data_IF_789816398022
#
_entry.id   IF_789816398022
#
_cell.length_a   1.000
_cell.length_b   1.000
_cell.length_c   1.000
_cell.angle_alpha   90.00
_cell.angle_beta   90.00
_cell.angle_gamma   90.00
#
_symmetry.space_group_name_H-M   'P 1'
#
loop_
_entity.id
_entity.type
_entity.pdbx_description
1 polymer ?
#
# COMPACT_ATOMS: atom_id res chain seq x y z
N UNK A 1 8.10 18.46 -3.28
CA UNK A 1 8.18 17.44 -3.09
C UNK A 1 8.13 16.18 -4.41
N UNK A 2 9.27 15.43 -4.55
CA UNK A 2 9.01 14.44 -5.55
C UNK A 2 8.01 13.60 -5.24
N UNK A 3 7.36 13.27 -6.78
CA UNK A 3 6.07 12.67 -6.45
C UNK A 3 6.06 11.25 -6.14
N UNK A 4 8.13 10.86 -6.78
CA UNK A 4 7.94 9.73 -6.08
C UNK A 4 8.73 9.35 -4.82
N UNK A 5 8.92 10.45 -3.98
CA UNK A 5 9.39 10.37 -2.37
C UNK A 5 7.74 10.31 -1.66
N UNK A 6 6.28 11.41 -2.33
CA UNK A 6 5.50 11.22 -1.82
C UNK A 6 4.64 10.00 -2.07
N UNK A 7 4.90 9.25 -3.43
CA UNK A 7 4.39 7.71 -3.15
C UNK A 7 4.89 6.50 -2.36
N UNK A 8 6.03 7.12 -2.31
CA UNK A 8 7.12 5.50 -1.21
C UNK A 8 6.43 6.28 0.77
N UNK A 9 6.46 7.78 0.75
CA UNK A 9 5.78 7.90 2.47
C UNK A 9 4.63 7.42 2.07
N UNK A 10 3.74 7.11 1.34
CA UNK A 10 2.43 6.68 1.77
C UNK A 10 2.59 5.42 1.80
N UNK A 11 3.21 4.79 0.95
CA UNK A 11 3.15 3.13 0.88
C UNK A 11 3.74 2.93 2.42
N UNK A 12 5.07 3.49 3.05
CA UNK A 12 5.48 3.01 3.81
C UNK A 12 4.31 3.40 5.21
N UNK A 13 3.75 4.39 4.99
CA UNK A 13 2.72 4.65 5.83
C UNK A 13 1.44 3.71 6.30
N UNK A 14 1.53 2.95 5.17
CA UNK A 14 0.06 2.09 5.04
C UNK A 14 0.83 0.59 5.82
N UNK A 15 1.99 0.54 5.05
CA UNK A 15 2.59 -0.96 6.08
C UNK A 15 2.89 -0.49 7.36
N UNK A 16 3.68 0.71 7.71
CA UNK A 16 3.92 0.68 8.67
C UNK A 16 2.17 0.72 10.17
N UNK A 17 0.97 1.61 9.38
CA UNK A 17 -0.17 1.04 10.00
C UNK A 17 -0.83 0.01 10.15
N UNK A 18 -0.81 -0.99 8.70
CA UNK A 18 -1.41 -2.33 9.32
C UNK A 18 -0.66 -3.26 10.22
N UNK A 19 1.31 -3.10 10.17
CA UNK A 19 2.18 -3.91 10.86
C UNK A 19 2.17 -3.41 12.47
N UNK A 20 2.23 -2.56 12.63
CA UNK A 20 2.62 -1.40 14.22
C UNK A 20 0.98 -0.87 14.84
N UNK A 21 0.58 -0.27 14.01
CA UNK A 21 -0.52 0.47 14.70
C UNK A 21 -1.90 0.06 14.85
N UNK A 22 -2.20 -1.02 13.85
CA UNK A 22 -3.30 -1.50 14.17
C UNK A 22 -3.03 -3.54 14.94
N UNK A 23 -2.76 -2.72 16.25
CA UNK A 23 -2.68 -3.49 17.23
C UNK A 23 -3.34 -4.89 17.12
N UNK A 24 -4.62 -4.28 17.75
CA UNK A 24 -6.23 -4.58 17.75
C UNK A 24 -6.67 -5.06 16.55
N UNK A 25 -5.99 -4.79 15.23
CA UNK A 25 -6.66 -5.51 13.86
C UNK A 25 -8.26 -4.91 14.25
N UNK A 26 -8.23 -3.43 14.48
CA UNK A 26 -9.86 -3.23 14.28
C UNK A 26 -10.21 -2.20 13.12
N UNK A 27 -8.97 -1.41 12.57
CA UNK A 27 -9.09 -1.26 10.70
C UNK A 27 -8.92 -1.93 9.75
N UNK A 28 -7.89 -2.73 10.29
CA UNK A 28 -7.45 -4.23 9.34
C UNK A 28 -8.44 -5.74 9.73
N UNK A 29 -9.11 -5.50 10.67
CA UNK A 29 -10.07 -6.78 11.21
C UNK A 29 -10.24 -7.55 9.84
N UNK A 30 -10.86 -7.28 8.93
CA UNK A 30 -11.62 -8.17 7.73
C UNK A 30 -10.18 -8.83 6.89
N UNK A 31 -9.43 -8.24 7.40
CA UNK A 31 -7.78 -9.47 6.71
C UNK A 31 -7.61 -10.55 8.17
N UNK A 32 -8.20 -10.91 9.30
CA UNK A 32 -7.53 -11.12 10.12
C UNK A 32 -7.87 -12.25 10.35
N UNK A 33 -8.48 -13.02 9.03
CA UNK A 33 -9.10 -14.35 8.98
C UNK A 33 -8.07 -14.84 7.54
N UNK A 34 -7.12 -13.59 7.44
CA UNK A 34 -6.39 -13.74 5.86
C UNK A 34 -5.24 -14.79 6.15
N UNK A 35 -5.09 -15.53 5.41
CA UNK A 35 -3.71 -16.24 5.45
C UNK A 35 -1.90 -15.30 5.50
N UNK A 36 -1.03 -15.37 5.59
CA UNK A 36 -0.15 -14.91 5.64
C UNK A 36 0.00 -14.53 4.24
N UNK A 37 0.00 -15.09 3.50
CA UNK A 37 0.17 -15.11 1.59
C UNK A 37 -0.94 -14.31 1.04
N UNK A 38 -1.78 -14.44 1.58
CA UNK A 38 -3.35 -13.16 1.03
C UNK A 38 -2.41 -11.74 1.43
N UNK A 39 -2.40 -12.00 2.49
CA UNK A 39 -2.14 -10.69 2.91
C UNK A 39 -1.07 -9.93 2.25
N UNK A 40 0.22 -10.63 2.03
CA UNK A 40 1.33 -10.59 0.82
C UNK A 40 1.08 -10.01 -0.68
N UNK A 41 -0.23 -10.88 -1.06
CA UNK A 41 -0.58 -10.69 -2.17
C UNK A 41 -1.27 -9.37 -2.50
N UNK A 42 -2.13 -9.42 -1.62
CA UNK A 42 -3.12 -7.58 -1.09
C UNK A 42 -2.42 -6.44 -1.60
N UNK A 43 -0.53 -6.84 -0.87
CA UNK A 43 -0.23 -5.56 -0.61
C UNK A 43 0.86 -5.34 -2.15
N UNK A 44 0.97 -6.51 -2.54
CA UNK A 44 1.97 -6.41 -3.85
C UNK A 44 0.89 -5.89 -5.02
N UNK A 45 0.30 -6.34 -5.02
CA UNK A 45 -1.49 -6.18 -5.81
C UNK A 45 -1.20 -4.26 -4.91
N UNK A 46 -1.67 -3.82 -4.46
CA UNK A 46 -2.19 -2.26 -4.05
C UNK A 46 -1.05 -1.91 -4.43
N UNK A 47 1.08 -1.80 -4.54
CA UNK A 47 1.78 -1.24 -4.78
C UNK A 47 1.88 -1.78 -6.75
N UNK A 48 1.62 -2.21 -7.14
CA UNK A 48 1.16 -2.91 -8.55
C UNK A 48 0.49 -1.73 -9.27
N UNK A 49 -0.66 -1.99 -8.46
CA UNK A 49 -1.49 -0.68 -9.27
C UNK A 49 -1.50 0.36 -8.77
N UNK A 50 -0.62 0.76 -7.94
CA UNK A 50 -0.45 2.53 -7.30
C UNK A 50 0.83 2.68 -8.18
N UNK A 51 1.97 1.82 -8.60
CA UNK A 51 3.20 2.05 -9.29
C UNK A 51 2.01 2.26 -10.94
N UNK A 52 1.57 1.66 -11.48
CA UNK A 52 0.65 1.66 -12.51
C UNK A 52 -0.22 2.70 -12.53
N UNK A 53 -0.82 3.44 -11.68
CA UNK A 53 -1.33 5.00 -11.61
C UNK A 53 -0.29 5.89 -11.36
N UNK A 54 0.92 5.77 -10.99
CA UNK A 54 1.47 6.58 -10.97
C UNK A 54 2.41 6.93 -12.54
N UNK A 55 2.63 5.53 -13.33
CA UNK A 55 3.24 5.42 -14.20
C UNK A 55 2.50 6.63 -15.13
N UNK A 56 1.14 5.82 -15.27
CA UNK A 56 0.00 6.74 -16.49
C UNK A 56 -0.52 7.45 -16.01
N UNK A 57 -0.60 8.37 -15.03
CA UNK A 57 -0.45 10.04 -14.75
C UNK A 57 0.68 10.82 -14.84
N UNK A 58 1.74 9.77 -14.56
CA UNK A 58 3.20 10.94 -15.43
C UNK A 58 3.54 10.65 -16.74
N UNK A 59 2.86 10.01 -17.53
CA UNK A 59 3.18 9.97 -19.05
C UNK A 59 2.51 10.96 -19.44
N UNK A 60 1.05 11.04 -19.10
CA UNK A 60 0.46 12.29 -19.53
C UNK A 60 1.08 13.57 -19.23
N UNK A 61 1.96 13.77 -18.75
CA UNK A 61 2.49 14.99 -18.03
C UNK A 61 3.97 14.86 -18.59
N UNK A 62 4.53 14.29 -19.03
CA UNK A 62 5.71 13.91 -19.96
C UNK A 62 6.30 14.08 -21.62
#
# INVERSE_FOLDING_TARGET
MSSFLVFFIVFLTVIVDFCWLDKNRKRWGWMNSWTKRDKVFFFVGFLAISVFVYVTMGVTYL
#
